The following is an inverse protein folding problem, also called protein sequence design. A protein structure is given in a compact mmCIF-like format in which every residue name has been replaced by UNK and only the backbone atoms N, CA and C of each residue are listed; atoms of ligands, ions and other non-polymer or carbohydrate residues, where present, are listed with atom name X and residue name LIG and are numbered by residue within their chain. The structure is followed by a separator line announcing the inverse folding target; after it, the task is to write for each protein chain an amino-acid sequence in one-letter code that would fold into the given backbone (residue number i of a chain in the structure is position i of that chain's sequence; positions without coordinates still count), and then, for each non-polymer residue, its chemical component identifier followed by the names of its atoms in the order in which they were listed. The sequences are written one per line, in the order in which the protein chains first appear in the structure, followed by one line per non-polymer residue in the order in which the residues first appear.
data_IF_993363980950
#
_entry.id   IF_993363980950
#
_cell.length_a   1.000
_cell.length_b   1.000
_cell.length_c   1.000
_cell.angle_alpha   90.00
_cell.angle_beta   90.00
_cell.angle_gamma   90.00
#
_symmetry.space_group_name_H-M   'P 1'
#
loop_
_entity.id
_entity.type
_entity.pdbx_description
1 polymer ?
#
# COMPACT_ATOMS: atom_id res chain seq x y z
N UNK A 1 6.39 -4.45 16.11
CA UNK A 1 4.95 -4.66 15.38
C UNK A 1 5.49 -5.93 14.79
N UNK A 2 4.93 -7.43 15.08
CA UNK A 2 5.76 -8.12 14.61
C UNK A 2 5.44 -8.16 12.90
N UNK A 3 6.32 -9.35 12.21
CA UNK A 3 6.60 -9.32 10.73
C UNK A 3 5.00 -9.81 10.84
N UNK A 4 4.08 -10.67 10.74
CA UNK A 4 2.99 -10.95 10.53
C UNK A 4 2.05 -9.98 10.42
N UNK A 5 1.91 -9.06 11.77
CA UNK A 5 1.17 -7.82 11.97
C UNK A 5 1.15 -6.80 10.56
N UNK A 6 2.73 -6.64 10.12
CA UNK A 6 3.42 -5.63 9.09
C UNK A 6 2.95 -6.36 7.71
N UNK A 7 2.88 -7.71 7.82
CA UNK A 7 2.65 -7.94 6.62
C UNK A 7 1.14 -8.01 6.32
N UNK A 8 0.31 -8.30 7.39
CA UNK A 8 -1.46 -7.84 7.16
C UNK A 8 -1.83 -6.93 6.97
N UNK A 9 -1.41 -5.66 7.58
CA UNK A 9 -1.50 -4.31 7.34
C UNK A 9 -0.97 -3.87 6.06
N UNK A 10 0.40 -4.29 4.98
CA UNK A 10 0.81 -3.82 3.71
C UNK A 10 -0.55 -4.83 2.73
N UNK A 11 -0.79 -5.97 3.20
CA UNK A 11 -2.15 -6.23 2.06
C UNK A 11 -3.45 -5.43 2.34
N UNK A 12 -3.99 -5.40 3.71
CA UNK A 12 -5.18 -4.43 3.99
C UNK A 12 -5.03 -2.97 3.16
N UNK A 13 -3.59 -2.49 3.03
CA UNK A 13 -3.00 -1.00 2.16
C UNK A 13 -3.16 -1.39 0.64
N UNK A 14 -3.11 -2.38 0.34
CA UNK A 14 -2.80 -3.16 -1.17
C UNK A 14 -4.53 -3.10 -1.65
N UNK A 15 -5.13 -4.07 -0.99
CA UNK A 15 -6.84 -3.91 -1.28
C UNK A 15 -7.51 -3.09 -1.23
N UNK A 16 -7.28 -1.79 -0.14
CA UNK A 16 -7.60 -0.38 0.16
C UNK A 16 -7.71 0.05 -1.20
N UNK A 17 -6.57 0.49 -1.52
CA UNK A 17 -5.78 1.00 -3.21
C UNK A 17 -6.42 0.09 -4.31
N UNK A 18 -6.19 -0.54 -4.53
CA UNK A 18 -7.00 -1.36 -5.54
C UNK A 18 -8.78 -1.11 -5.58
N UNK A 19 -9.30 -1.68 -4.39
CA UNK A 19 -10.82 -0.80 -4.53
C UNK A 19 -10.89 0.73 -4.67
N UNK A 20 -9.99 1.50 -4.31
CA UNK A 20 -10.90 2.54 -4.39
C UNK A 20 -10.33 2.94 -5.93
N UNK A 21 -9.09 2.75 -6.49
CA UNK A 21 -8.63 2.87 -7.97
C UNK A 21 -9.48 2.09 -9.19
N UNK A 22 -10.04 0.68 -8.85
CA UNK A 22 -11.32 0.11 -9.59
C UNK A 22 -12.50 1.06 -9.03
N UNK A 23 -12.99 1.61 -8.19
CA UNK A 23 -14.07 2.43 -8.00
C UNK A 23 -14.00 3.77 -9.12
N UNK A 24 -13.02 4.14 -8.98
CA UNK A 24 -12.66 5.62 -9.36
C UNK A 24 -12.41 5.61 -11.06
N UNK A 25 -11.99 4.30 -11.83
CA UNK A 25 -10.96 4.28 -13.03
C UNK A 25 -11.76 2.89 -13.62
N UNK A 26 -12.50 2.17 -12.79
CA UNK A 26 -12.87 1.02 -13.41
C UNK A 26 -12.14 -0.18 -13.52
N UNK A 27 -10.75 -0.06 -13.13
CA UNK A 27 -9.61 -1.05 -13.00
C UNK A 27 -8.43 -0.53 -12.15
N UNK A 28 -7.46 -1.05 -11.35
CA UNK A 28 -6.49 -0.74 -11.12
C UNK A 28 -5.43 -1.52 -11.68
N UNK A 29 -4.18 -1.31 -11.96
CA UNK A 29 -3.13 -1.66 -12.24
C UNK A 29 -1.94 -0.71 -12.26
N UNK A 30 -0.92 -1.31 -11.03
CA UNK A 30 0.01 -0.50 -10.80
C UNK A 30 1.41 0.22 -11.53
N UNK A 31 0.99 -0.78 -13.16
CA UNK A 31 2.31 -0.49 -13.84
C UNK A 31 1.74 0.95 -14.91
N UNK A 32 0.69 1.22 -14.62
CA UNK A 32 0.27 2.66 -15.17
C UNK A 32 0.48 3.97 -14.46
N UNK A 33 1.49 4.57 -15.20
CA UNK A 33 2.07 5.51 -14.69
C UNK A 33 1.22 6.81 -13.89
N UNK A 34 -0.16 6.93 -14.27
CA UNK A 34 -0.95 7.79 -13.19
C UNK A 34 -1.88 7.02 -12.20
N UNK A 35 -2.09 5.99 -12.80
CA UNK A 35 -2.96 4.41 -11.62
C UNK A 35 -2.01 3.84 -10.36
N UNK A 36 -0.69 4.14 -10.74
CA UNK A 36 0.33 3.43 -9.99
C UNK A 36 0.56 4.61 -8.99
N UNK A 37 1.19 5.81 -9.69
CA UNK A 37 1.30 6.98 -8.73
C UNK A 37 0.15 7.31 -7.89
N UNK A 38 -1.11 7.30 -7.67
CA UNK A 38 -2.11 6.95 -7.54
C UNK A 38 -2.38 6.18 -6.06
N UNK A 39 -2.20 5.02 -6.64
CA UNK A 39 -1.56 3.46 -5.77
C UNK A 39 -0.38 3.52 -4.72
N UNK A 40 1.00 4.17 -5.12
CA UNK A 40 1.28 4.44 -4.46
C UNK A 40 0.72 5.49 -3.40
N UNK A 41 0.23 6.51 -3.54
CA UNK A 41 -0.04 7.69 -2.68
C UNK A 41 -1.32 6.89 -1.74
N UNK A 42 -2.27 5.87 -2.11
CA UNK A 42 -3.09 5.95 -1.40
C UNK A 42 -2.49 4.51 -0.14
N UNK A 43 -1.78 3.57 -0.48
CA UNK A 43 -0.71 2.62 0.20
C UNK A 43 0.15 3.71 1.28
N UNK A 44 0.87 4.47 0.39
CA UNK A 44 1.47 5.05 1.56
C UNK A 44 1.55 5.97 2.64
N UNK A 45 0.02 6.67 2.28
CA UNK A 45 -1.02 7.25 3.48
C UNK A 45 -1.27 6.26 3.97
N UNK A 46 -1.95 5.30 4.02
CA UNK A 46 -2.04 4.08 4.76
C UNK A 46 -1.02 3.85 5.61
N UNK A 47 -0.22 3.54 5.70
CA UNK A 47 1.07 3.05 6.15
C UNK A 47 1.42 3.97 6.95
N UNK A 48 1.51 5.48 6.61
CA UNK A 48 1.94 6.62 7.39
C UNK A 48 0.79 6.79 8.39
N UNK A 49 -0.45 6.42 8.40
CA UNK A 49 -1.43 6.67 9.70
C UNK A 49 -0.86 5.31 10.70
N UNK A 50 -1.40 4.06 9.99
CA UNK A 50 -1.00 3.18 10.65
C UNK A 50 0.60 2.73 11.79
N UNK A 51 1.56 2.96 10.75
CA UNK A 51 2.57 2.49 11.54
C UNK A 51 3.57 3.80 11.05
N UNK A 52 3.46 5.17 11.33
CA UNK A 52 4.48 6.27 11.34
C UNK A 52 6.02 5.90 11.14
N UNK A 53 6.12 5.18 12.38
CA UNK A 53 7.41 4.76 12.72
C UNK A 53 8.03 3.53 11.54
N UNK A 54 7.16 3.23 10.64
CA UNK A 54 8.20 2.20 9.94
C UNK A 54 8.52 3.20 8.63
N UNK A 55 10.32 2.40 9.42
CA UNK A 55 11.11 3.00 8.31
C UNK A 55 10.94 2.29 6.67
N UNK A 56 11.41 2.92 5.72
CA UNK A 56 11.56 2.40 4.46
C UNK A 56 12.55 0.76 4.32
N UNK A 57 13.48 0.60 5.44
CA UNK A 57 14.22 -0.41 5.38
C UNK A 57 13.40 -1.92 5.97
N UNK A 58 12.41 -1.73 6.75
CA UNK A 58 11.70 -2.48 7.98
C UNK A 58 10.53 -3.36 6.50
N UNK A 59 10.20 -2.01 6.09
CA UNK A 59 8.72 -2.11 5.07
C UNK A 59 9.52 -3.25 3.63
N UNK A 60 10.67 -3.33 3.30
CA UNK A 60 11.30 -3.76 2.14
C UNK A 60 11.55 -5.35 2.72
N UNK A 61 11.93 -5.09 3.84
CA UNK A 61 12.16 -6.53 4.73
C UNK A 61 10.71 -7.26 5.09
N UNK A 62 9.73 -6.93 4.77
CA UNK A 62 8.31 -7.50 4.41
C UNK A 62 8.32 -8.21 3.36
N UNK A 63 8.65 -7.60 2.43
CA UNK A 63 8.85 -8.37 0.80
C UNK A 63 10.05 -9.53 0.51
N UNK A 64 10.97 -9.11 1.44
CA UNK A 64 11.68 -10.73 1.65
C UNK A 64 11.57 -12.40 2.28
#
# INVERSE_FOLDING_TARGET
MDKIEAQKLLAEADATADAILTAQYGFCDPLDKKIGAAYDRIVFSILAEKVPDMTMAELLELAA
#
